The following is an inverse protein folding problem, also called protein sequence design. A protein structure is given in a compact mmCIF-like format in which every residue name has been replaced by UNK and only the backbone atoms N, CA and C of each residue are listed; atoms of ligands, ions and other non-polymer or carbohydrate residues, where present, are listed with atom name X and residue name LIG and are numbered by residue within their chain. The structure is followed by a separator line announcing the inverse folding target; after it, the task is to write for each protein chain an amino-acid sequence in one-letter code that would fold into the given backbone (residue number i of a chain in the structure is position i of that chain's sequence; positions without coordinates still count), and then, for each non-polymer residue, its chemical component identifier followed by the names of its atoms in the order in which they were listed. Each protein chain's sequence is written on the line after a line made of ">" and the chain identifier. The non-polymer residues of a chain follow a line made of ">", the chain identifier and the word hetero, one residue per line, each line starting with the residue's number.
data_IF_415633017684
#
_entry.id   IF_415633017684
#
_cell.length_a   1.000
_cell.length_b   1.000
_cell.length_c   1.000
_cell.angle_alpha   90.00
_cell.angle_beta   90.00
_cell.angle_gamma   90.00
#
_symmetry.space_group_name_H-M   'P 1'
#
loop_
_entity.id
_entity.type
_entity.pdbx_description
1 polymer ?
#
# COMPACT_ATOMS: atom_id res chain seq x y z
N UNK A 1 -0.14 0.04 -7.16
CA UNK A 1 -0.28 0.87 -5.82
C UNK A 1 -0.07 2.38 -5.76
N UNK A 2 -1.78 2.71 -5.48
CA UNK A 2 -1.72 4.50 -5.22
C UNK A 2 -1.11 4.71 -3.83
N UNK A 3 -0.55 5.99 -3.65
CA UNK A 3 0.52 6.56 -2.57
C UNK A 3 -0.84 6.44 -1.62
N UNK A 4 -1.82 6.38 -1.25
CA UNK A 4 -3.05 6.62 -0.73
C UNK A 4 -3.14 5.12 0.11
N UNK A 5 -2.83 4.20 -0.32
CA UNK A 5 -3.12 2.87 0.19
C UNK A 5 -2.21 2.06 0.74
N UNK A 6 -0.90 2.63 0.15
CA UNK A 6 0.01 2.53 1.28
C UNK A 6 0.67 3.10 2.35
N UNK A 7 0.08 4.20 2.61
CA UNK A 7 -0.12 4.69 4.03
C UNK A 7 -1.11 3.95 4.92
N UNK A 8 -1.99 3.89 4.27
CA UNK A 8 -3.32 2.81 5.03
C UNK A 8 -2.69 1.99 5.54
N UNK A 9 -1.82 0.76 4.37
CA UNK A 9 -1.10 0.02 5.04
C UNK A 9 -0.73 -0.25 6.38
N UNK A 10 0.87 0.84 6.24
CA UNK A 10 1.21 1.59 7.20
C UNK A 10 0.71 1.59 8.62
N UNK A 11 -0.69 2.52 8.37
CA UNK A 11 -0.80 3.02 9.41
C UNK A 11 -2.04 2.36 10.20
N UNK A 12 -2.47 1.03 9.57
CA UNK A 12 -2.67 -0.36 10.39
C UNK A 12 -1.32 -1.43 11.27
N UNK A 13 -0.52 -1.49 9.96
CA UNK A 13 0.64 -2.05 11.05
C UNK A 13 1.26 -1.13 11.72
N UNK A 14 1.17 0.45 11.93
CA UNK A 14 2.39 0.82 13.11
C UNK A 14 1.00 0.69 14.30
N UNK A 15 -0.56 0.86 13.81
CA UNK A 15 -1.01 0.56 15.09
C UNK A 15 -1.30 -0.92 15.69
N UNK A 16 -0.92 -1.86 15.14
CA UNK A 16 -0.81 -3.21 15.41
C UNK A 16 0.34 -3.46 16.40
N UNK A 17 1.85 -2.47 16.15
CA UNK A 17 2.88 -2.42 16.91
C UNK A 17 2.96 -1.65 17.95
N UNK A 18 1.74 -0.85 17.76
CA UNK A 18 1.40 -0.33 19.27
C UNK A 18 0.82 -1.30 20.06
N UNK A 19 0.26 -1.96 19.63
CA UNK A 19 -0.71 -2.85 20.66
C UNK A 19 0.36 -3.64 21.24
N UNK A 20 1.09 -4.58 20.62
CA UNK A 20 2.40 -5.38 21.35
C UNK A 20 3.40 -4.43 21.61
N UNK A 21 3.61 -3.22 21.13
CA UNK A 21 4.44 -2.76 22.24
C UNK A 21 3.90 -2.31 23.77
N UNK A 22 2.50 -2.16 23.95
CA UNK A 22 1.78 -2.52 25.17
C UNK A 22 2.13 -3.31 25.86
N UNK A 23 2.20 -4.70 25.08
CA UNK A 23 2.53 -5.88 25.97
C UNK A 23 3.93 -6.32 26.38
N UNK A 24 4.56 -5.38 25.43
CA UNK A 24 6.34 -5.69 25.86
C UNK A 24 6.34 -5.01 27.17
N UNK A 25 5.97 -3.32 27.20
CA UNK A 25 6.62 -2.88 28.24
C UNK A 25 6.36 -3.46 29.57
N UNK A 26 4.91 -4.20 29.65
CA UNK A 26 4.60 -4.82 31.16
C UNK A 26 5.27 -6.13 30.81
N UNK A 27 6.13 -6.81 30.46
CA UNK A 27 6.57 -8.12 30.34
C UNK A 27 8.07 -7.77 30.62
N UNK A 28 8.46 -6.42 30.06
CA UNK A 28 10.06 -5.85 30.46
C UNK A 28 10.16 -5.34 31.62
N UNK A 29 8.79 -4.98 32.00
CA UNK A 29 9.07 -4.17 33.45
C UNK A 29 8.91 -5.47 34.56
N UNK A 30 7.99 -6.44 34.78
CA UNK A 30 7.73 -7.69 35.30
C UNK A 30 9.05 -8.49 35.22
N UNK A 31 10.00 -8.07 33.99
CA UNK A 31 11.79 -9.11 33.90
C UNK A 31 12.41 -8.58 34.72
N UNK A 32 12.85 -7.13 34.55
CA UNK A 32 13.56 -6.26 34.91
C UNK A 32 13.38 -5.18 35.68
N UNK A 33 12.32 -4.91 36.00
CA UNK A 33 11.81 -3.75 37.22
C UNK A 33 12.12 -2.55 36.38
N UNK A 34 11.67 -1.97 35.21
CA UNK A 34 11.75 -0.84 34.58
C UNK A 34 11.62 0.30 34.89
N UNK A 35 11.02 -0.01 36.01
CA UNK A 35 9.63 1.07 36.41
C UNK A 35 9.94 1.13 37.93
N UNK A 36 10.74 0.26 38.71
CA UNK A 36 11.33 0.41 39.82
C UNK A 36 10.35 0.19 40.78
N UNK A 37 8.98 -0.88 40.70
CA UNK A 37 7.95 -0.73 41.42
C UNK A 37 7.06 0.51 41.31
N UNK A 38 7.14 1.68 40.48
CA UNK A 38 6.05 2.71 40.14
C UNK A 38 5.14 1.54 39.20
N UNK A 39 4.20 1.48 39.16
CA UNK A 39 3.14 0.55 39.10
C UNK A 39 1.92 1.61 38.05
N UNK A 40 2.07 2.94 38.64
CA UNK A 40 1.28 3.93 38.23
C UNK A 40 1.69 4.19 37.24
N UNK A 41 2.81 4.60 36.72
CA UNK A 41 3.72 4.95 35.62
C UNK A 41 3.78 4.05 34.33
N UNK A 42 3.68 2.84 34.97
CA UNK A 42 3.83 1.32 33.86
C UNK A 42 2.52 1.80 33.30
N UNK A 43 1.31 1.59 34.29
CA UNK A 43 0.08 1.43 33.59
C UNK A 43 -0.50 2.69 32.25
N UNK A 44 0.22 4.13 33.13
CA UNK A 44 0.11 5.40 32.22
C UNK A 44 0.61 5.20 30.60
N UNK A 45 1.68 4.46 30.94
CA UNK A 45 2.33 4.53 29.96
C UNK A 45 1.59 2.93 28.68
N UNK A 46 1.29 2.25 29.71
CA UNK A 46 0.41 0.87 28.41
C UNK A 46 -1.02 1.70 28.17
N UNK A 47 -1.35 2.84 28.64
CA UNK A 47 -2.56 3.15 28.41
C UNK A 47 -2.26 4.23 27.34
N UNK A 48 -1.25 4.70 27.00
CA UNK A 48 -1.34 5.89 26.00
C UNK A 48 -0.82 5.05 24.76
N UNK A 49 -0.01 3.91 25.17
CA UNK A 49 0.17 3.01 23.98
C UNK A 49 -0.70 2.59 22.86
N UNK A 50 -1.81 1.74 24.13
CA UNK A 50 -2.95 1.44 23.82
C UNK A 50 -3.94 2.81 22.92
N UNK A 51 -3.73 3.48 23.61
CA UNK A 51 -4.79 5.11 22.92
C UNK A 51 -4.26 5.51 21.44
N UNK A 52 -3.29 5.41 21.54
CA UNK A 52 -2.44 5.92 19.80
C UNK A 52 -2.76 4.49 19.18
N UNK A 53 -2.42 3.71 19.48
CA UNK A 53 -2.72 2.38 18.29
C UNK A 53 -4.00 2.57 17.95
N UNK A 54 -4.99 2.45 19.44
CA UNK A 54 -6.50 2.44 19.14
C UNK A 54 -7.30 3.71 17.91
N UNK A 55 -6.52 4.92 18.20
CA UNK A 55 -6.53 5.85 17.42
C UNK A 55 -6.05 5.77 15.70
N UNK A 56 -4.94 5.15 15.60
CA UNK A 56 -4.42 5.06 14.75
C UNK A 56 -5.26 4.11 13.57
N UNK A 57 -5.92 2.88 14.43
CA UNK A 57 -6.58 1.89 13.61
C UNK A 57 -8.12 2.85 13.67
N UNK A 58 -8.57 3.60 14.66
CA UNK A 58 -9.83 4.05 14.33
C UNK A 58 -9.44 4.93 12.95
N UNK A 59 -8.69 5.43 12.63
CA UNK A 59 -8.87 6.37 11.55
C UNK A 59 -8.44 5.71 10.49
N UNK A 60 -7.86 4.56 10.15
CA UNK A 60 -7.46 3.48 9.13
C UNK A 60 -8.80 3.09 8.67
N UNK A 61 -10.26 2.90 9.48
CA UNK A 61 -11.22 2.24 9.23
C UNK A 61 -12.19 3.15 8.97
N UNK A 62 -11.84 4.57 9.47
CA UNK A 62 -12.83 5.73 8.94
C UNK A 62 -12.28 6.11 7.27
N UNK A 63 -11.31 6.01 7.47
CA UNK A 63 -10.94 6.13 5.60
C UNK A 63 -11.42 4.86 4.95
N UNK A 64 -10.98 3.93 5.39
CA UNK A 64 -11.85 2.77 4.37
C UNK A 64 -13.11 2.45 4.21
N UNK A 65 -13.95 2.99 5.42
CA UNK A 65 -15.73 3.30 5.06
C UNK A 65 -15.65 4.33 4.42
N UNK A 66 -15.01 5.32 4.52
CA UNK A 66 -15.30 6.55 3.50
C UNK A 66 -14.82 6.16 2.04
N UNK A 67 -13.82 5.33 1.84
CA UNK A 67 -13.56 5.16 0.73
C UNK A 67 -14.81 3.86 0.15
N UNK A 68 -15.26 3.30 0.86
CA UNK A 68 -16.69 2.34 0.31
C UNK A 68 -17.40 3.07 0.07
N UNK A 69 -17.99 3.91 0.77
CA UNK A 69 -19.57 4.77 0.18
C UNK A 69 -19.06 6.21 -0.63
N UNK A 70 -17.79 6.26 -0.63
CA UNK A 70 -17.55 7.61 -2.30
C UNK A 70 -17.86 6.66 -3.41
N UNK A 71 -17.25 5.34 -3.49
CA UNK A 71 -16.72 4.81 -4.80
C UNK A 71 -17.68 3.98 -5.70
N UNK A 72 -18.32 5.08 -5.89
CA UNK A 72 -19.49 4.19 -6.70
C UNK A 72 -19.33 3.81 -8.26
N UNK A 73 -17.96 3.72 -8.58
CA UNK A 73 -17.20 3.17 -9.63
C UNK A 73 -16.85 1.91 -9.49
N UNK A 74 -16.85 1.13 -8.75
CA UNK A 74 -16.29 0.02 -7.88
C UNK A 74 -17.13 -0.42 -7.19
N UNK A 75 -18.34 -1.70 -7.35
CA UNK A 75 -19.04 -2.42 -6.20
C UNK A 75 -18.27 -3.78 -5.96
N UNK A 76 -17.89 -3.69 -4.47
CA UNK A 76 -17.14 -4.72 -3.69
C UNK A 76 -18.00 -6.03 -3.99
N UNK A 77 -17.42 -7.20 -4.22
CA UNK A 77 -18.04 -8.11 -4.76
C UNK A 77 -18.19 -9.43 -3.02
N UNK A 78 -19.31 -10.29 -2.87
CA UNK A 78 -19.50 -10.75 -1.73
C UNK A 78 -18.65 -11.33 -1.20
N UNK A 79 -17.35 -12.24 -1.79
CA UNK A 79 -16.12 -12.42 -1.30
C UNK A 79 -14.92 -11.40 -0.51
N UNK A 80 -15.14 -10.31 -1.18
CA UNK A 80 -14.17 -8.94 -0.83
C UNK A 80 -15.37 -8.56 0.60
N UNK A 81 -16.12 -8.07 0.16
CA UNK A 81 -16.87 -8.09 1.36
C UNK A 81 -16.37 -8.86 2.96
N UNK A 82 -16.79 -10.11 2.66
CA UNK A 82 -16.58 -11.67 3.57
C UNK A 82 -15.14 -10.49 3.92
N UNK A 83 -13.97 -10.77 3.46
CA UNK A 83 -12.98 -10.82 3.57
C UNK A 83 -12.33 -9.61 4.16
N UNK A 84 -12.90 -8.41 4.09
CA UNK A 84 -13.04 -6.83 4.40
C UNK A 84 -13.58 -7.04 5.50
N UNK A 85 -14.43 -7.46 5.74
CA UNK A 85 -15.41 -7.82 7.84
C UNK A 85 -14.43 -8.40 8.44
N UNK A 86 -13.80 -9.65 8.32
CA UNK A 86 -13.24 -10.75 8.86
C UNK A 86 -11.53 -9.70 9.09
N UNK A 87 -11.30 -8.71 8.07
CA UNK A 87 -10.25 -8.14 8.33
C UNK A 87 -10.87 -7.17 9.69
N UNK A 88 -11.76 -6.96 9.66
CA UNK A 88 -12.23 -5.71 10.62
C UNK A 88 -12.51 -6.54 11.63
N UNK A 89 -12.70 -7.80 12.00
CA UNK A 89 -12.70 -8.11 12.98
C UNK A 89 -11.50 -8.68 13.52
N UNK A 90 -10.30 -8.89 12.71
CA UNK A 90 -9.42 -9.56 13.63
C UNK A 90 -8.56 -8.68 13.54
N UNK A 91 -8.67 -7.12 13.61
CA UNK A 91 -7.93 -6.03 13.86
C UNK A 91 -8.67 -5.71 14.78
N UNK A 92 -9.80 -5.90 15.36
CA UNK A 92 -10.61 -5.27 16.36
C UNK A 92 -10.77 -6.61 17.56
N UNK A 93 -10.67 -7.60 17.10
CA UNK A 93 -10.03 -8.36 18.33
C UNK A 93 -8.74 -8.11 18.66
N UNK A 94 -7.77 -8.07 17.93
CA UNK A 94 -5.80 -7.89 18.87
C UNK A 94 -6.79 -6.34 19.50
N UNK A 95 -7.76 -5.44 19.23
CA UNK A 95 -7.40 -4.25 20.23
C UNK A 95 -8.15 -4.66 21.82
N UNK A 96 -9.00 -5.92 21.15
CA UNK A 96 -9.89 -6.48 22.44
C UNK A 96 -9.12 -6.88 23.56
N UNK A 97 -8.34 -8.22 22.36
CA UNK A 97 -7.08 -8.74 23.49
C UNK A 97 -6.10 -8.43 24.21
N UNK A 98 -5.76 -7.12 23.88
CA UNK A 98 -4.75 -6.06 24.37
C UNK A 98 -5.70 -5.18 25.36
N UNK A 99 -6.41 -4.96 25.15
CA UNK A 99 -7.21 -4.17 26.50
C UNK A 99 -7.54 -5.47 27.57
N UNK A 100 -7.92 -6.54 27.18
CA UNK A 100 -8.00 -7.61 28.15
C UNK A 100 -6.73 -8.36 28.75
N UNK A 101 -5.38 -8.07 28.07
CA UNK A 101 -3.92 -7.80 28.71
C UNK A 101 -3.74 -6.97 29.60
N UNK A 102 -4.13 -5.69 29.38
CA UNK A 102 -3.73 -4.66 30.47
C UNK A 102 -4.24 -5.13 31.48
N UNK A 103 -5.42 -5.31 31.42
CA UNK A 103 -6.86 -5.43 33.12
C UNK A 103 -6.01 -7.02 33.53
N UNK A 104 -6.04 -8.00 32.98
CA UNK A 104 -5.79 -8.85 33.77
C UNK A 104 -4.40 -8.73 34.20
N UNK A 105 -3.12 -8.61 33.25
CA UNK A 105 -1.73 -8.42 33.52
C UNK A 105 -1.89 -7.16 34.82
N UNK A 106 -2.80 -7.18 35.50
CA UNK A 106 -2.51 -5.87 36.67
C UNK A 106 -3.12 -6.66 37.98
N UNK A 107 -3.33 -8.24 37.52
CA UNK A 107 -4.30 -8.83 38.91
C UNK A 107 -3.65 -9.84 39.22
N UNK A 108 -2.39 -10.15 37.79
CA UNK A 108 -1.93 -11.98 38.38
C UNK A 108 0.01 -11.06 38.56
N UNK A 109 0.28 -12.44 39.15
CA UNK A 109 1.85 -11.94 39.97
C UNK A 109 2.62 -12.29 39.07
N UNK A 110 2.28 -13.26 38.39
CA UNK A 110 3.21 -14.09 37.08
C UNK A 110 2.79 -13.89 35.77
N UNK A 111 2.71 -12.90 34.72
CA UNK A 111 2.50 -12.76 33.79
C UNK A 111 3.07 -13.79 32.38
N UNK A 112 3.95 -14.62 32.57
CA UNK A 112 4.52 -14.74 31.63
C UNK A 112 3.89 -15.81 30.23
N UNK A 113 3.26 -16.95 31.11
CA UNK A 113 2.15 -17.41 30.28
C UNK A 113 1.16 -16.68 29.51
N UNK A 114 0.56 -16.04 30.48
CA UNK A 114 -0.57 -14.84 29.88
C UNK A 114 0.15 -13.84 28.76
N UNK A 115 1.15 -13.72 29.04
CA UNK A 115 2.12 -12.82 27.59
C UNK A 115 2.14 -13.53 25.97
N UNK A 116 3.28 -14.89 26.27
CA UNK A 116 3.34 -15.61 25.81
C UNK A 116 2.31 -16.24 24.84
N UNK A 117 0.87 -16.35 25.32
CA UNK A 117 -0.29 -16.69 24.82
C UNK A 117 -0.95 -15.34 24.30
N UNK A 118 -1.26 -14.27 24.84
CA UNK A 118 -1.64 -12.96 24.32
C UNK A 118 -0.74 -12.44 23.05
N UNK A 119 0.34 -12.41 23.05
CA UNK A 119 1.36 -12.23 22.10
C UNK A 119 1.01 -12.83 20.64
N UNK A 120 1.40 -14.49 21.00
CA UNK A 120 1.11 -14.92 19.82
C UNK A 120 -0.20 -15.37 18.75
N UNK A 121 -1.28 -15.28 19.83
CA UNK A 121 -2.87 -14.76 18.74
C UNK A 121 -3.03 -13.06 18.47
N UNK A 122 -2.44 -11.82 18.94
CA UNK A 122 -2.69 -11.03 18.77
C UNK A 122 -1.70 -10.95 17.49
N UNK A 123 -0.17 -11.55 17.52
CA UNK A 123 0.23 -11.22 16.19
C UNK A 123 -0.13 -12.16 14.95
N UNK A 124 -0.88 -13.32 15.11
CA UNK A 124 -1.50 -14.06 14.34
C UNK A 124 -2.89 -13.17 13.92
N UNK A 125 -3.44 -12.75 14.61
CA UNK A 125 -4.87 -12.10 14.36
C UNK A 125 -4.07 -10.99 13.47
N UNK A 126 -3.20 -9.66 13.64
CA UNK A 126 -2.27 -8.60 13.00
C UNK A 126 -2.13 -9.36 11.41
N UNK A 127 -1.44 -10.27 11.54
CA UNK A 127 -1.38 -11.06 10.49
C UNK A 127 -1.72 -11.49 9.15
N UNK A 128 -2.83 -12.68 10.06
CA UNK A 128 -3.79 -12.72 8.93
C UNK A 128 -4.99 -11.86 8.66
N UNK A 129 -5.28 -10.85 9.93
CA UNK A 129 -6.07 -9.43 9.14
C UNK A 129 -5.68 -8.86 8.24
N UNK A 130 -3.73 -8.29 7.90
CA UNK A 130 -3.51 -7.60 7.15
C UNK A 130 -3.40 -8.43 5.67
N UNK A 131 -3.62 -9.95 5.89
CA UNK A 131 -3.95 -10.86 4.69
C UNK A 131 -5.04 -10.79 3.81
N UNK A 132 -6.50 -10.87 4.56
CA UNK A 132 -7.60 -10.90 4.29
C UNK A 132 -7.70 -9.06 3.76
N UNK A 133 -7.43 -8.41 4.15
CA UNK A 133 -7.69 -7.19 4.08
C UNK A 133 -6.72 -6.59 2.49
N UNK A 134 -5.46 -7.03 2.42
CA UNK A 134 -5.26 -7.03 1.02
C UNK A 134 -6.32 -7.79 -0.05
N UNK A 135 -6.48 -9.27 0.22
CA UNK A 135 -7.22 -10.02 -0.44
C UNK A 135 -8.67 -9.16 -0.94
N UNK A 136 -8.89 -8.53 0.14
CA UNK A 136 -10.49 -7.80 -0.18
C UNK A 136 -10.46 -6.24 -1.11
N UNK A 137 -8.64 -6.05 -1.38
CA UNK A 137 -8.49 -5.01 -2.56
C UNK A 137 -8.26 -5.74 -3.79
N UNK A 138 -8.01 -6.30 -4.12
CA UNK A 138 -7.19 -7.04 -4.83
C UNK A 138 -8.61 -6.83 -6.35
N UNK A 139 -10.14 -6.82 -6.04
CA UNK A 139 -10.49 -6.70 -7.36
C UNK A 139 -10.56 -4.86 -7.64
N UNK A 140 -10.97 -4.30 -6.53
CA UNK A 140 -10.10 -2.72 -6.60
C UNK A 140 -9.41 -2.47 -7.53
N UNK A 141 -7.94 -3.08 -6.88
CA UNK A 141 -6.71 -2.63 -7.82
C UNK A 141 -6.83 -2.94 -9.25
N UNK A 142 -7.64 -4.62 -9.32
CA UNK A 142 -6.82 -4.98 -10.64
C UNK A 142 -8.08 -3.95 -11.85
N UNK A 143 -9.30 -3.50 -10.90
CA UNK A 143 -10.23 -2.27 -11.98
C UNK A 143 -9.79 -1.06 -12.20
N UNK A 144 -8.67 -0.41 -10.87
CA UNK A 144 -8.05 0.87 -11.49
C UNK A 144 -6.85 0.99 -12.45
N UNK A 145 -6.12 -0.33 -12.26
CA UNK A 145 -5.29 -1.25 -13.13
C UNK A 145 -5.59 -0.71 -14.36
N UNK A 146 -7.07 -1.95 -14.84
CA UNK A 146 -7.64 -1.55 -16.33
C UNK A 146 -8.07 -0.26 -16.95
N UNK A 147 -8.69 0.79 -15.90
CA UNK A 147 -8.87 1.89 -16.14
C UNK A 147 -7.92 2.65 -16.81
N UNK A 148 -6.40 2.70 -15.56
CA UNK A 148 -4.93 3.54 -15.87
C UNK A 148 -5.01 2.72 -17.45
N UNK A 149 -4.79 1.79 -17.72
CA UNK A 149 -4.26 0.70 -18.85
C UNK A 149 -4.94 1.42 -20.37
N UNK A 150 -6.60 1.20 -20.17
CA UNK A 150 -7.64 1.85 -20.86
C UNK A 150 -7.08 3.52 -21.55
N UNK A 151 -7.05 4.62 -20.25
CA UNK A 151 -6.90 5.90 -20.39
C UNK A 151 -5.59 6.01 -21.14
N UNK A 152 -4.40 5.20 -20.39
CA UNK A 152 -3.24 4.98 -21.38
C UNK A 152 -3.24 4.53 -23.17
N UNK A 153 -4.06 3.86 -23.23
CA UNK A 153 -4.06 3.47 -24.78
C UNK A 153 -4.81 4.69 -25.33
N UNK A 154 -6.21 5.18 -25.10
CA UNK A 154 -6.48 6.64 -25.99
C UNK A 154 -5.53 7.47 -25.82
N UNK A 155 -5.15 7.78 -24.97
CA UNK A 155 -3.79 9.18 -25.01
C UNK A 155 -2.80 8.80 -26.35
N UNK A 156 -2.23 7.52 -26.05
CA UNK A 156 -1.33 6.74 -26.97
C UNK A 156 -2.46 6.84 -28.43
N UNK A 157 -3.60 6.57 -28.93
CA UNK A 157 -4.00 6.47 -29.67
C UNK A 157 -4.14 8.21 -30.40
N UNK A 158 -4.60 8.67 -29.37
CA UNK A 158 -4.39 10.40 -29.53
C UNK A 158 -3.91 10.88 -30.03
N UNK A 159 -2.71 10.77 -29.42
CA UNK A 159 -1.15 11.14 -29.54
C UNK A 159 -0.69 10.70 -31.25
N UNK A 160 -0.97 9.27 -31.64
CA UNK A 160 -0.82 8.87 -32.89
C UNK A 160 -1.81 9.59 -33.95
N UNK A 161 -2.61 9.98 -34.10
CA UNK A 161 -3.39 10.75 -34.68
C UNK A 161 -3.11 12.17 -34.42
N UNK A 162 -2.82 12.40 -33.80
CA UNK A 162 -2.84 13.83 -33.62
C UNK A 162 -1.18 14.42 -34.55
N UNK A 163 -0.17 13.36 -34.87
CA UNK A 163 1.45 13.06 -35.23
C UNK A 163 0.95 12.98 -36.82
N UNK A 164 0.23 12.00 -37.10
CA UNK A 164 -0.39 11.67 -38.46
C UNK A 164 -0.93 12.97 -39.26
N UNK A 165 -1.79 13.70 -38.68
CA UNK A 165 -2.66 15.09 -39.38
C UNK A 165 -1.46 16.15 -39.11
N UNK A 166 -0.47 16.26 -38.36
CA UNK A 166 0.68 17.29 -38.38
C UNK A 166 1.24 16.78 -39.13
N UNK A 167 1.95 16.09 -39.28
CA UNK A 167 2.73 15.55 -40.59
C UNK A 167 2.58 14.05 -41.58
N UNK A 168 1.54 14.95 -43.37
CA UNK A 168 1.62 13.56 -44.02
C UNK A 168 2.38 12.99 -44.33
N UNK A 169 4.07 12.61 -44.07
CA UNK A 169 5.24 12.14 -44.31
C UNK A 169 5.11 10.86 -43.47
N UNK A 170 4.45 11.04 -42.30
CA UNK A 170 4.76 10.43 -41.43
C UNK A 170 3.57 8.51 -41.20
N UNK A 171 4.00 7.52 -41.38
CA UNK A 171 3.27 6.38 -41.51
C UNK A 171 2.66 6.37 -40.12
N UNK A 172 1.26 5.33 -40.19
CA UNK A 172 0.71 5.02 -38.57
C UNK A 172 1.58 3.96 -38.19
N UNK A 173 2.55 3.13 -38.87
CA UNK A 173 3.57 2.03 -37.93
C UNK A 173 4.71 3.25 -37.61
N UNK A 174 5.26 4.34 -38.23
CA UNK A 174 6.31 4.82 -37.59
C UNK A 174 5.72 5.77 -36.25
N UNK A 175 4.16 6.28 -36.33
CA UNK A 175 3.69 7.03 -35.15
C UNK A 175 3.73 5.89 -34.00
N UNK A 176 3.39 4.65 -34.48
CA UNK A 176 3.09 3.64 -33.20
C UNK A 176 4.47 3.50 -32.59
N UNK A 177 5.69 3.47 -33.45
CA UNK A 177 6.99 2.87 -33.12
C UNK A 177 8.04 4.45 -32.26
N UNK A 178 7.66 5.37 -32.30
CA UNK A 178 8.16 6.66 -31.93
C UNK A 178 6.94 6.73 -30.67
N UNK A 179 5.62 7.04 -30.65
CA UNK A 179 4.72 7.01 -29.49
C UNK A 179 5.31 5.53 -28.32
N UNK A 180 5.16 4.30 -28.94
CA UNK A 180 5.90 3.33 -27.69
C UNK A 180 7.27 3.10 -27.19
N UNK A 181 8.51 4.31 -28.25
CA UNK A 181 9.43 3.81 -27.89
C UNK A 181 9.86 5.59 -26.90
N UNK A 182 8.96 6.30 -26.75
CA UNK A 182 8.88 7.64 -25.63
C UNK A 182 8.30 7.45 -24.34
N UNK A 183 8.50 6.00 -23.91
CA UNK A 183 7.80 5.85 -22.78
C UNK A 183 8.75 5.76 -21.12
N UNK A 184 10.42 6.07 -22.13
CA UNK A 184 11.62 5.56 -20.44
C UNK A 184 12.56 6.34 -21.38
N UNK A 185 12.62 7.53 -22.35
CA UNK A 185 14.05 8.30 -22.17
C UNK A 185 14.45 9.28 -21.88
N UNK A 186 15.31 9.06 -21.22
CA UNK A 186 15.78 10.56 -20.61
C UNK A 186 16.40 11.64 -21.91
N UNK A 187 16.25 12.74 -21.86
CA UNK A 187 16.67 13.92 -22.85
C UNK A 187 17.62 13.66 -23.60
N UNK A 188 18.95 13.03 -22.94
CA UNK A 188 19.55 12.46 -23.81
C UNK A 188 19.54 11.27 -24.69
N UNK A 189 18.99 10.05 -24.25
CA UNK A 189 18.64 9.59 -25.34
C UNK A 189 17.68 9.47 -26.11
N UNK A 190 16.76 11.05 -26.10
CA UNK A 190 16.23 11.32 -27.60
C UNK A 190 17.34 12.52 -28.01
N UNK A 191 18.48 12.89 -27.39
CA UNK A 191 19.66 13.77 -28.37
C UNK A 191 20.33 12.74 -29.13
N UNK A 192 20.43 11.40 -28.43
CA UNK A 192 21.46 10.51 -29.22
C UNK A 192 20.37 10.07 -30.71
N UNK A 193 18.96 9.72 -30.74
CA UNK A 193 18.41 9.02 -31.66
C UNK A 193 18.41 10.13 -32.89
N UNK A 194 17.92 11.65 -32.30
CA UNK A 194 18.04 12.33 -33.52
C UNK A 194 18.88 12.32 -34.37
N UNK A 195 20.10 12.59 -33.84
CA UNK A 195 21.82 12.47 -33.99
C UNK A 195 21.62 11.40 -34.90
N UNK A 196 21.59 10.34 -34.67
CA UNK A 196 21.78 9.06 -35.40
C UNK A 196 20.34 9.01 -36.90
N UNK A 197 19.59 9.24 -36.52
CA UNK A 197 18.29 9.77 -37.80
C UNK A 197 19.22 10.44 -38.53
N UNK A 198 19.80 11.62 -38.69
CA UNK A 198 20.21 12.51 -39.32
C UNK A 198 21.69 12.01 -39.81
N UNK A 199 22.31 11.25 -39.21
CA UNK A 199 23.45 10.61 -39.42
C UNK A 199 23.42 9.51 -41.05
N UNK A 200 22.07 8.74 -40.38
CA UNK A 200 21.69 8.00 -41.65
C UNK A 200 21.05 7.92 -42.67
N UNK A 201 20.27 9.42 -42.26
CA UNK A 201 19.87 10.25 -43.92
C UNK A 201 20.90 11.01 -44.69
N UNK A 202 22.40 11.03 -44.00
CA UNK A 202 23.39 11.34 -44.98
C UNK A 202 24.17 10.23 -45.40
N UNK A 203 23.70 9.47 -44.84
CA UNK A 203 25.06 7.69 -45.59
C UNK A 203 24.04 7.48 -46.50
N UNK A 204 22.86 7.58 -46.50
CA UNK A 204 21.93 7.26 -47.79
C UNK A 204 22.49 7.95 -48.78
N UNK A 205 22.61 9.40 -48.55
CA UNK A 205 23.00 10.32 -49.72
C UNK A 205 24.59 10.08 -50.37
N UNK A 206 25.42 9.73 -50.13
CA UNK A 206 26.90 9.40 -50.21
C UNK A 206 26.89 8.06 -50.45
N UNK A 207 26.02 6.87 -51.06
CA UNK A 207 26.54 5.48 -51.52
C UNK A 207 27.69 5.92 -52.70
N UNK A 208 28.65 5.53 -52.37
CA UNK A 208 29.90 5.60 -53.44
C UNK A 208 29.49 4.57 -54.63
N UNK A 209 28.62 3.35 -54.73
CA UNK A 209 28.10 2.82 -55.51
C UNK A 209 26.86 3.23 -56.47
N UNK A 210 26.63 4.41 -56.22
CA UNK A 210 25.64 4.67 -57.60
C UNK A 210 26.28 6.26 -58.43
N UNK A 211 27.25 5.65 -59.28
CA UNK A 211 27.48 5.91 -60.45
C UNK A 211 28.21 4.91 -61.63
#
# INVERSE_FOLDING_TARGET
>A
MGKKQTYLKYLATTSGLFFLSTLLVKYFDFKKDVFNGNTTALLITEIILFLIGSLLLGFYWFVKFYDLNKEKEYVMTKKEKIYFFSSLGLYSLSLILTMIFIVVAHNIVNITALFFVMIVFILLGLIVGSVFEMISRLGYQSYVAKKEYEQAQIIKKERIKKMISEDKNITEEEAKTIVSTNKKRTKEAEALLKADIVKKKKEKDTNPFKD
#
